data_IF_148905872691
#
_entry.id   IF_148905872691
#
_cell.length_a   1.000
_cell.length_b   1.000
_cell.length_c   1.000
_cell.angle_alpha   90.00
_cell.angle_beta   90.00
_cell.angle_gamma   90.00
#
_symmetry.space_group_name_H-M   'P 1'
#
loop_
_entity.id
_entity.type
_entity.pdbx_description
1 polymer ?
#
# COMPACT_ATOMS: atom_id res chain seq x y z
N UNK A 1 -9.28 -1.13 14.69
CA UNK A 1 -10.28 -1.25 15.78
C UNK A 1 -11.22 -1.54 16.31
N UNK A 2 -12.08 -1.00 15.51
CA UNK A 2 -13.72 -1.71 15.92
C UNK A 2 -13.79 -3.12 14.95
N UNK A 3 -13.26 -2.79 14.22
CA UNK A 3 -13.29 -3.86 12.72
C UNK A 3 -13.08 -5.19 13.20
N UNK A 4 -11.55 -5.20 14.30
CA UNK A 4 -10.74 -6.18 14.66
C UNK A 4 -11.90 -6.92 15.86
N UNK A 5 -12.81 -8.29 15.32
CA UNK A 5 -13.03 -8.76 16.46
C UNK A 5 -12.47 -9.41 17.52
N UNK A 6 -10.81 -9.28 17.59
CA UNK A 6 -10.12 -10.15 18.77
C UNK A 6 -9.79 -8.84 19.73
N UNK A 7 -9.89 -7.34 19.37
CA UNK A 7 -10.23 -6.13 19.83
C UNK A 7 -11.08 -6.28 20.69
N UNK A 8 -11.42 -6.49 22.37
CA UNK A 8 -12.51 -6.38 23.25
C UNK A 8 -12.40 -4.92 23.64
N UNK A 9 -11.33 -4.45 24.32
CA UNK A 9 -11.46 -3.20 25.24
C UNK A 9 -10.31 -2.52 24.24
N UNK A 10 -10.04 -1.54 24.55
CA UNK A 10 -8.88 -0.50 24.40
C UNK A 10 -9.17 0.62 25.13
N UNK A 11 -7.95 1.06 25.98
CA UNK A 11 -7.80 2.15 26.88
C UNK A 11 -7.54 3.41 25.77
N UNK A 12 -7.53 4.78 26.82
CA UNK A 12 -7.85 5.98 25.60
C UNK A 12 -6.38 6.39 25.40
N UNK A 13 -5.26 6.36 26.42
CA UNK A 13 -4.21 6.40 25.52
C UNK A 13 -3.39 5.47 24.29
N UNK A 14 -4.00 4.42 24.25
CA UNK A 14 -4.01 3.63 23.40
C UNK A 14 -4.33 3.93 21.54
N UNK A 15 -5.70 4.07 22.13
CA UNK A 15 -6.14 5.14 20.66
C UNK A 15 -5.67 6.13 20.38
N UNK A 16 -4.92 7.25 21.04
CA UNK A 16 -4.47 8.08 21.00
C UNK A 16 -3.12 7.95 20.52
N UNK A 17 -2.19 7.09 21.06
CA UNK A 17 -1.26 6.77 20.24
C UNK A 17 -1.07 6.12 18.95
N UNK A 18 -1.82 5.53 19.03
CA UNK A 18 -1.92 4.69 17.28
C UNK A 18 -2.83 6.01 16.35
N UNK A 19 -3.29 6.39 16.89
CA UNK A 19 -3.87 8.03 16.09
C UNK A 19 -2.42 8.75 15.51
N UNK A 20 -1.48 9.12 16.24
CA UNK A 20 -0.53 9.89 16.53
C UNK A 20 0.36 9.06 15.54
N UNK A 21 0.67 7.70 15.96
CA UNK A 21 1.33 7.03 14.94
C UNK A 21 1.11 7.11 13.67
N UNK A 22 0.10 6.87 13.40
CA UNK A 22 -0.93 6.82 12.13
C UNK A 22 -0.47 8.47 11.40
N UNK A 23 -0.76 9.48 11.90
CA UNK A 23 -0.01 10.77 11.55
C UNK A 23 1.46 10.71 10.94
N UNK A 24 2.21 10.54 11.70
CA UNK A 24 3.55 10.38 11.40
C UNK A 24 3.43 9.09 10.41
N UNK A 25 3.20 8.03 9.90
CA UNK A 25 3.20 7.09 9.04
C UNK A 25 2.59 7.52 7.61
N UNK A 26 1.86 8.15 7.86
CA UNK A 26 1.55 9.39 6.62
C UNK A 26 2.21 9.93 6.45
N UNK A 27 3.04 10.99 7.02
CA UNK A 27 4.14 11.76 6.98
C UNK A 27 5.01 10.89 6.52
N UNK A 28 5.59 10.13 6.87
CA UNK A 28 6.41 9.23 5.93
C UNK A 28 6.18 9.14 4.52
N UNK A 29 5.38 7.96 4.63
CA UNK A 29 4.62 7.33 3.65
C UNK A 29 4.91 8.66 2.68
N UNK A 30 4.27 9.45 2.56
CA UNK A 30 4.33 10.88 1.36
C UNK A 30 5.83 11.03 1.52
N UNK A 31 6.55 11.49 2.13
CA UNK A 31 8.10 11.97 1.83
C UNK A 31 8.72 10.45 1.36
N UNK A 32 8.70 9.49 1.63
CA UNK A 32 9.10 8.50 0.42
C UNK A 32 8.56 8.85 -0.88
N UNK A 33 7.27 8.90 -1.21
CA UNK A 33 6.71 8.84 -2.79
C UNK A 33 7.35 10.07 -3.10
N UNK A 34 7.69 11.03 -2.32
CA UNK A 34 7.79 12.55 -2.84
C UNK A 34 9.39 12.44 -3.42
N UNK A 35 10.33 11.44 -2.64
CA UNK A 35 11.14 11.63 -2.75
C UNK A 35 12.08 10.94 -4.46
N UNK A 36 11.05 9.89 -5.01
CA UNK A 36 11.19 9.02 -6.03
C UNK A 36 10.18 10.42 -7.06
N UNK A 37 9.51 10.73 -6.89
CA UNK A 37 8.56 11.78 -7.44
C UNK A 37 9.48 13.01 -8.07
N UNK A 38 10.54 13.67 -7.13
CA UNK A 38 11.77 14.55 -7.26
C UNK A 38 12.48 13.99 -8.30
N UNK A 39 13.14 12.58 -7.92
CA UNK A 39 14.04 11.65 -8.72
C UNK A 39 13.52 11.52 -10.16
N UNK A 40 12.44 11.91 -10.51
CA UNK A 40 11.73 12.19 -11.85
C UNK A 40 11.62 13.28 -12.23
N UNK A 41 11.80 14.28 -11.54
CA UNK A 41 11.61 15.59 -11.64
C UNK A 41 10.49 16.45 -11.64
N UNK A 42 9.60 15.37 -10.99
CA UNK A 42 8.50 16.01 -10.96
C UNK A 42 7.73 16.39 -9.63
N UNK A 43 6.70 17.29 -9.48
CA UNK A 43 6.11 17.91 -8.29
C UNK A 43 4.70 17.61 -7.98
N UNK A 44 3.89 16.59 -8.67
CA UNK A 44 3.23 15.68 -7.75
C UNK A 44 3.37 14.56 -8.11
N UNK A 45 2.87 13.89 -6.46
CA UNK A 45 2.93 12.43 -6.25
C UNK A 45 1.82 11.67 -7.57
N UNK A 46 2.79 10.27 -7.95
CA UNK A 46 1.36 9.77 -8.57
C UNK A 46 1.49 8.67 -8.07
N UNK A 47 0.22 7.81 -8.47
CA UNK A 47 0.05 6.35 -7.97
C UNK A 47 1.06 4.97 -7.97
N UNK A 48 2.12 5.74 -9.10
CA UNK A 48 3.14 4.84 -9.34
C UNK A 48 4.08 4.83 -8.19
N UNK A 49 4.60 6.12 -7.82
CA UNK A 49 5.46 6.66 -7.14
C UNK A 49 5.20 6.21 -5.56
N UNK A 50 4.36 5.96 -4.91
CA UNK A 50 3.73 5.14 -3.71
C UNK A 50 4.09 3.57 -4.01
N UNK A 51 3.70 2.69 -4.75
CA UNK A 51 3.60 1.58 -5.25
C UNK A 51 4.90 1.65 -5.19
N UNK A 52 5.67 2.05 -5.96
CA UNK A 52 7.59 1.96 -6.04
C UNK A 52 8.24 2.56 -4.78
N UNK A 53 7.49 3.15 -3.70
CA UNK A 53 8.27 3.54 -2.52
C UNK A 53 7.51 2.37 -1.24
N UNK A 54 6.65 1.95 -1.80
CA UNK A 54 6.44 0.53 -0.78
C UNK A 54 7.06 -0.56 -1.05
N UNK A 55 7.18 -0.67 -2.24
CA UNK A 55 8.05 -2.00 -3.00
C UNK A 55 9.98 -1.79 -2.65
N UNK A 56 10.21 -0.34 -2.54
CA UNK A 56 11.57 -0.19 -2.42
C UNK A 56 11.92 -0.03 -0.85
N UNK A 57 11.35 -0.08 0.06
CA UNK A 57 10.89 0.00 1.69
C UNK A 57 10.52 -1.09 2.46
N UNK A 58 11.53 -2.16 3.32
CA UNK A 58 10.51 -3.42 4.02
C UNK A 58 9.84 -3.17 5.46
N UNK A 59 10.31 -1.60 5.66
CA UNK A 59 8.94 -1.33 6.83
C UNK A 59 7.42 -0.67 5.99
N UNK A 60 7.28 -0.69 4.46
CA UNK A 60 6.14 -0.76 4.03
C UNK A 60 5.62 -1.93 3.44
N UNK A 61 6.60 -3.31 3.53
CA UNK A 61 6.00 -4.44 2.87
C UNK A 61 4.29 -4.52 3.39
N UNK A 62 4.04 -4.28 4.84
CA UNK A 62 2.51 -4.71 4.74
C UNK A 62 1.66 -3.94 3.40
N UNK A 63 1.76 -2.85 2.98
CA UNK A 63 1.09 -2.11 1.71
C UNK A 63 0.93 -2.83 0.85
N UNK A 64 2.07 -3.93 0.49
CA UNK A 64 1.99 -4.93 -1.22
C UNK A 64 0.58 -5.56 -1.71
N UNK A 65 -0.24 -5.83 -0.60
CA UNK A 65 -1.25 -6.41 -1.35
C UNK A 65 -2.24 -5.20 -1.93
N UNK A 66 -2.27 -4.54 -0.70
CA UNK A 66 -3.44 -3.16 -0.52
C UNK A 66 -2.93 -2.31 -1.78
N UNK A 67 -1.65 -1.88 -2.13
CA UNK A 67 -1.57 -0.87 -3.30
C UNK A 67 -0.11 -1.53 -4.46
N UNK A 68 -0.67 -2.45 -4.92
CA UNK A 68 -0.15 -3.36 -5.87
C UNK A 68 0.60 -2.18 -6.98
N UNK A 69 1.61 -3.15 -7.79
CA UNK A 69 2.13 -2.26 -8.88
C UNK A 69 1.29 -2.08 -9.98
N UNK A 70 0.86 -0.61 -10.81
CA UNK A 70 0.42 -0.63 -12.48
C UNK A 70 0.86 -1.92 -12.90
N UNK A 71 -0.23 -2.45 -13.42
CA UNK A 71 0.25 -3.53 -14.94
C UNK A 71 -0.21 -2.77 -16.09
N UNK A 72 0.47 -2.86 -17.68
CA UNK A 72 -0.80 -2.32 -18.32
C UNK A 72 -1.75 -3.51 -18.63
N UNK A 73 -2.67 -3.02 -19.75
CA UNK A 73 -3.98 -3.72 -19.75
C UNK A 73 -3.36 -4.75 -20.75
N UNK A 74 -2.49 -5.33 -21.45
CA UNK A 74 -1.97 -6.60 -22.11
C UNK A 74 -1.92 -7.23 -20.51
N UNK A 75 -0.90 -7.03 -19.94
CA UNK A 75 -0.46 -7.84 -18.54
C UNK A 75 -1.65 -8.21 -17.61
N UNK A 76 -2.97 -7.17 -17.46
CA UNK A 76 -4.21 -7.41 -16.88
C UNK A 76 -4.89 -8.56 -17.50
N UNK A 77 -5.04 -8.94 -18.77
CA UNK A 77 -5.68 -9.81 -19.87
C UNK A 77 -5.19 -10.96 -19.80
N UNK A 78 -3.16 -11.01 -19.84
CA UNK A 78 -2.61 -12.27 -19.55
C UNK A 78 -3.04 -13.35 -18.19
N UNK A 79 -2.74 -12.03 -16.71
CA UNK A 79 -2.81 -12.77 -15.71
C UNK A 79 -4.47 -13.25 -15.76
N UNK A 80 -5.57 -12.60 -16.00
CA UNK A 80 -6.79 -13.03 -15.98
C UNK A 80 -6.92 -14.25 -16.74
N UNK A 81 -6.29 -14.58 -18.30
CA UNK A 81 -7.29 -15.74 -18.66
C UNK A 81 -5.82 -17.03 -18.09
N UNK A 82 -4.98 -16.78 -17.01
CA UNK A 82 -4.26 -18.01 -16.13
C UNK A 82 -5.26 -18.33 -15.05
N UNK A 83 -5.57 -16.82 -14.31
CA UNK A 83 -6.27 -17.38 -13.16
C UNK A 83 -7.54 -18.38 -13.70
N UNK A 84 -8.57 -17.98 -15.05
CA UNK A 84 -9.88 -18.63 -15.62
C UNK A 84 -9.21 -20.36 -15.60
N UNK A 85 -8.29 -20.30 -16.71
CA UNK A 85 -7.58 -21.58 -16.80
C UNK A 85 -7.16 -22.62 -15.66
N UNK A 86 -6.63 -21.73 -14.42
CA UNK A 86 -6.32 -22.29 -13.25
C UNK A 86 -7.55 -22.92 -12.83
N UNK A 87 -8.85 -21.85 -12.20
CA UNK A 87 -10.30 -21.94 -12.02
C UNK A 87 -10.88 -23.49 -12.62
N UNK A 88 -10.28 -23.50 -14.16
CA UNK A 88 -10.80 -24.71 -15.04
C UNK A 88 -10.46 -25.94 -14.75
N UNK A 89 -9.23 -25.69 -14.15
CA UNK A 89 -8.25 -27.08 -13.86
C UNK A 89 -8.82 -27.96 -12.24
N UNK A 90 -9.51 -27.48 -11.61
CA UNK A 90 -10.04 -27.89 -10.56
C UNK A 90 -11.61 -27.94 -10.97
#
# INVERSE_FOLDING_TARGET
MKEDKDVTALGHDAVFAVAYATELFLAHLAQKSYSLTREDQRKTITYKDVANAISKHDDLEFLADVVPHPVTMEQAVQRRKIVDKVRESF
#
